data_IF_350939686215
#
_entry.id   IF_350939686215
#
_cell.length_a   1.000
_cell.length_b   1.000
_cell.length_c   1.000
_cell.angle_alpha   90.00
_cell.angle_beta   90.00
_cell.angle_gamma   90.00
#
_symmetry.space_group_name_H-M   'P 1'
#
loop_
_entity.id
_entity.type
_entity.pdbx_description
1 polymer ?
#
# COMPACT_ATOMS: atom_id res chain seq x y z
N UNK A 1 10.93 -8.31 15.90
CA UNK A 1 11.43 -8.63 14.53
C UNK A 1 10.11 -7.74 13.55
N UNK A 2 11.30 -6.55 13.16
CA UNK A 2 9.90 -6.00 12.15
C UNK A 2 9.89 -6.76 11.05
N UNK A 3 8.29 -7.19 10.70
CA UNK A 3 7.64 -7.66 9.44
C UNK A 3 7.94 -7.30 8.45
N UNK A 4 8.16 -8.18 7.41
CA UNK A 4 8.27 -7.60 6.20
C UNK A 4 7.51 -6.33 5.58
N UNK A 5 7.29 -5.41 5.13
CA UNK A 5 5.87 -4.66 4.84
C UNK A 5 6.29 -3.99 3.49
N UNK A 6 5.15 -3.91 1.99
CA UNK A 6 5.32 -4.08 0.89
C UNK A 6 4.62 -2.66 0.93
N UNK A 7 4.70 -1.80 0.23
CA UNK A 7 3.45 -0.56 -0.03
C UNK A 7 4.47 -0.31 -1.81
N UNK A 8 2.71 -0.38 -2.51
CA UNK A 8 2.82 -0.14 -3.83
C UNK A 8 1.74 0.47 -3.66
N UNK A 9 1.69 1.28 -5.24
CA UNK A 9 0.55 2.29 -6.09
C UNK A 9 0.26 1.54 -6.98
N UNK A 10 -1.15 1.46 -6.99
CA UNK A 10 -2.09 0.40 -7.94
C UNK A 10 -3.02 1.19 -8.42
N UNK A 11 -3.57 1.65 -9.60
CA UNK A 11 -4.74 2.51 -10.29
C UNK A 11 -5.97 1.31 -10.00
N UNK A 12 -6.38 1.74 -9.02
CA UNK A 12 -7.49 0.67 -8.49
C UNK A 12 -9.49 1.16 -9.13
N UNK A 13 -9.93 0.71 -9.82
CA UNK A 13 -11.47 0.88 -10.45
C UNK A 13 -12.03 0.54 -9.14
N UNK A 14 -12.74 2.01 -8.56
CA UNK A 14 -13.62 2.10 -7.56
C UNK A 14 -14.99 2.10 -7.09
N UNK A 15 -16.16 1.29 -7.65
CA UNK A 15 -17.04 1.16 -7.28
C UNK A 15 -17.57 0.65 -5.79
N UNK A 16 -18.20 2.13 -5.13
CA UNK A 16 -18.76 2.14 -3.87
C UNK A 16 -20.33 2.42 -4.00
N UNK A 17 -21.26 1.80 -2.99
CA UNK A 17 -22.76 2.03 -3.06
C UNK A 17 -22.59 3.59 -3.06
N UNK A 18 -23.52 4.06 -3.88
CA UNK A 18 -24.25 5.09 -4.69
C UNK A 18 -23.08 6.24 -4.93
N UNK A 19 -22.06 5.75 -5.21
CA UNK A 19 -21.42 6.74 -5.51
C UNK A 19 -20.73 6.09 -7.32
N UNK A 20 -20.44 7.31 -7.99
CA UNK A 20 -20.05 6.66 -9.69
C UNK A 20 -19.00 6.24 -9.22
N UNK A 21 -17.80 5.19 -10.53
CA UNK A 21 -17.26 4.82 -10.32
C UNK A 21 -16.40 5.60 -10.97
N UNK A 22 -14.85 5.45 -9.63
CA UNK A 22 -13.34 6.19 -10.71
C UNK A 22 -12.75 5.34 -10.21
N UNK A 23 -11.03 5.69 -10.84
CA UNK A 23 -10.43 5.42 -10.93
C UNK A 23 -9.67 6.07 -9.92
N UNK A 24 -8.51 5.65 -8.92
CA UNK A 24 -7.44 5.94 -8.24
C UNK A 24 -6.30 5.38 -7.71
N UNK A 25 -5.22 6.36 -7.86
CA UNK A 25 -4.11 5.90 -7.29
C UNK A 25 -4.06 5.18 -6.28
N UNK A 26 -4.50 3.54 -5.38
CA UNK A 26 -4.71 3.45 -4.51
C UNK A 26 -3.27 2.54 -4.06
N UNK A 27 -2.39 3.26 -2.53
CA UNK A 27 -1.40 2.39 -1.79
C UNK A 27 -2.27 0.94 -1.21
N UNK A 28 -1.56 0.18 -1.85
CA UNK A 28 -1.67 -1.03 -1.50
C UNK A 28 -0.66 -1.96 0.00
N UNK A 29 -0.67 -2.04 0.94
CA UNK A 29 0.24 -2.40 1.80
C UNK A 29 0.26 -3.62 1.92
N UNK A 30 0.92 -4.61 2.17
CA UNK A 30 1.26 -5.89 2.28
C UNK A 30 2.07 -6.09 3.56
N UNK A 31 1.79 -6.58 4.79
CA UNK A 31 2.82 -7.25 6.14
C UNK A 31 2.54 -8.38 6.06
N UNK A 32 3.02 -9.35 7.07
CA UNK A 32 2.85 -10.46 7.73
C UNK A 32 3.19 -10.12 9.58
N UNK A 33 2.20 -10.02 10.16
CA UNK A 33 2.59 -9.54 11.85
C UNK A 33 2.83 -10.84 12.45
N UNK A 34 3.10 -10.85 13.90
CA UNK A 34 2.87 -11.93 14.60
C UNK A 34 0.70 -11.34 14.92
N UNK A 35 0.15 -12.46 15.46
CA UNK A 35 -0.69 -12.34 16.19
C UNK A 35 -1.12 -11.93 17.45
N UNK A 36 -1.04 -10.63 18.06
CA UNK A 36 -1.41 -10.49 19.32
C UNK A 36 -2.23 -10.96 20.04
N UNK A 37 -3.13 -11.55 19.70
CA UNK A 37 -4.77 -11.88 20.28
C UNK A 37 -4.20 -13.89 20.75
N UNK A 38 -3.49 -14.23 19.45
CA UNK A 38 -3.33 -15.86 19.88
C UNK A 38 -2.10 -16.33 20.66
N UNK A 39 -3.13 -17.46 21.47
CA UNK A 39 -1.83 -18.09 22.72
C UNK A 39 -0.55 -18.69 21.90
N UNK A 40 -0.39 -18.79 20.70
CA UNK A 40 0.54 -19.40 20.09
C UNK A 40 1.10 -18.51 19.52
N UNK A 41 2.58 -18.74 18.68
CA UNK A 41 3.25 -18.05 17.69
C UNK A 41 2.64 -17.74 16.60
N UNK A 42 1.48 -17.29 16.34
CA UNK A 42 0.66 -17.33 15.13
C UNK A 42 0.93 -16.22 14.33
N UNK A 43 1.08 -16.57 12.89
CA UNK A 43 1.45 -14.85 11.84
C UNK A 43 -0.11 -14.50 11.57
N UNK A 44 0.02 -13.48 10.97
CA UNK A 44 -1.37 -12.76 10.45
C UNK A 44 -1.01 -11.90 9.23
N UNK A 45 -1.07 -12.70 8.20
CA UNK A 45 -0.97 -11.83 6.95
C UNK A 45 -2.14 -10.65 6.63
N UNK A 46 -1.35 -9.35 6.74
CA UNK A 46 -2.24 -7.95 6.32
C UNK A 46 -2.51 -7.66 5.56
N UNK A 47 -3.49 -7.22 4.74
CA UNK A 47 -3.48 -6.25 3.77
C UNK A 47 -4.45 -4.84 3.79
N UNK A 48 -3.81 -3.55 3.20
CA UNK A 48 -4.03 -2.31 3.71
C UNK A 48 -4.51 -1.94 2.26
N UNK A 49 -5.38 -0.81 2.36
CA UNK A 49 -5.61 0.10 0.98
C UNK A 49 -6.23 1.55 1.13
N UNK A 50 -5.32 2.09 1.23
CA UNK A 50 -5.17 3.33 1.50
C UNK A 50 -5.39 4.61 0.66
N UNK A 51 -5.81 5.57 0.01
CA UNK A 51 -6.00 6.84 -0.63
C UNK A 51 -5.32 7.75 -0.53
N UNK A 52 -4.38 8.46 -0.71
CA UNK A 52 -3.91 9.89 -0.31
C UNK A 52 -5.16 11.02 -0.74
N UNK A 53 -5.75 11.04 -1.39
CA UNK A 53 -7.17 12.00 -1.51
C UNK A 53 -8.35 11.90 -1.02
N UNK A 54 -8.47 10.35 0.14
CA UNK A 54 -9.30 10.18 0.67
C UNK A 54 -9.03 9.88 1.76
N UNK A 55 -9.12 10.74 2.97
CA UNK A 55 -8.73 10.20 4.77
C UNK A 55 -9.14 9.05 5.46
N UNK A 56 -10.61 8.83 4.99
CA UNK A 56 -11.07 7.72 5.20
C UNK A 56 -11.31 6.42 4.45
N UNK A 57 -10.82 6.82 3.25
CA UNK A 57 -10.59 5.25 2.84
C UNK A 57 -9.52 4.52 3.36
N UNK A 58 -10.23 3.89 3.89
CA UNK A 58 -9.47 2.56 4.56
C UNK A 58 -9.85 1.13 4.40
N UNK A 59 -9.83 -0.18 3.57
CA UNK A 59 -9.76 -1.26 4.03
C UNK A 59 -8.85 -1.92 4.36
N UNK A 60 -9.30 -3.63 4.92
CA UNK A 60 -7.79 -4.14 5.47
C UNK A 60 -9.08 -5.44 4.96
N UNK A 61 -7.55 -6.47 4.73
CA UNK A 61 -7.87 -7.70 5.16
C UNK A 61 -6.66 -8.57 6.33
N UNK A 62 -7.37 -9.00 7.03
CA UNK A 62 -6.22 -9.95 8.12
C UNK A 62 -6.75 -11.11 7.58
N UNK A 63 -5.82 -12.13 7.90
CA UNK A 63 -5.83 -13.21 7.65
C UNK A 63 -5.13 -14.27 8.36
N UNK A 64 -5.41 -15.26 8.82
CA UNK A 64 -5.15 -16.17 9.73
C UNK A 64 -4.17 -17.41 8.51
N UNK A 65 -3.05 -17.97 8.59
CA UNK A 65 -2.61 -19.30 8.26
C UNK A 65 -4.13 -20.41 7.80
N UNK A 66 -4.72 -20.45 8.91
CA UNK A 66 -5.95 -21.57 8.79
C UNK A 66 -6.92 -21.07 8.28
N UNK A 67 -7.43 -19.69 8.13
CA UNK A 67 -8.63 -19.13 7.20
C UNK A 67 -8.20 -18.85 5.98
N UNK A 68 -6.64 -18.50 5.41
CA UNK A 68 -6.03 -19.01 4.53
C UNK A 68 -6.17 -20.37 3.22
N UNK A 69 -6.34 -21.17 4.47
CA UNK A 69 -6.75 -22.59 3.82
C UNK A 69 -8.09 -22.63 3.06
N UNK A 70 -9.12 -21.50 3.64
CA UNK A 70 -10.51 -22.11 2.51
C UNK A 70 -10.29 -20.57 1.36
N UNK A 71 -9.69 -19.86 1.29
CA UNK A 71 -9.01 -18.76 0.46
C UNK A 71 -8.82 -19.44 -0.67
N UNK A 72 -7.40 -20.43 -0.43
CA UNK A 72 -6.58 -21.19 -1.36
C UNK A 72 -7.51 -22.48 -2.23
N UNK A 73 -8.28 -22.93 -1.27
CA UNK A 73 -9.53 -23.99 -1.72
C UNK A 73 -10.50 -23.67 -2.82
N UNK A 74 -11.06 -22.38 -2.52
CA UNK A 74 -12.15 -21.75 -2.93
C UNK A 74 -11.66 -20.57 -4.63
N UNK A 75 -10.23 -20.28 -4.95
CA UNK A 75 -9.85 -19.74 -5.42
C UNK A 75 -8.59 -20.74 -6.16
N UNK A 76 -8.92 -21.88 -5.99
CA UNK A 76 -7.89 -22.95 -6.54
C UNK A 76 -6.25 -22.23 -6.29
N UNK A 77 -5.85 -21.56 -5.07
CA UNK A 77 -4.45 -21.04 -5.56
C UNK A 77 -3.90 -22.45 -4.82
N UNK A 78 -2.43 -22.34 -5.54
CA UNK A 78 -1.65 -23.37 -5.88
C UNK A 78 -0.28 -23.05 -4.29
N UNK A 79 -0.07 -22.22 -4.12
CA UNK A 79 1.18 -21.71 -3.20
C UNK A 79 0.71 -21.55 -2.21
N UNK A 80 1.64 -21.83 -0.75
CA UNK A 80 1.17 -21.93 0.31
C UNK A 80 0.86 -19.92 1.10
N UNK A 81 1.02 -20.08 2.51
CA UNK A 81 0.52 -19.14 3.05
C UNK A 81 1.84 -17.68 3.09
N UNK A 82 3.26 -18.76 2.83
CA UNK A 82 4.52 -17.87 3.36
C UNK A 82 4.96 -17.76 1.53
N UNK A 83 4.66 -18.26 0.82
CA UNK A 83 4.45 -18.12 -0.85
C UNK A 83 3.48 -16.88 -1.24
N UNK A 84 2.48 -16.73 -0.66
CA UNK A 84 1.11 -16.03 -1.52
C UNK A 84 1.71 -14.79 -1.32
N UNK A 85 2.05 -13.77 -0.23
CA UNK A 85 2.48 -12.92 -0.66
C UNK A 85 2.45 -12.03 -1.64
N UNK A 86 3.79 -12.62 -2.01
CA UNK A 86 5.19 -12.65 -3.25
C UNK A 86 3.69 -12.67 -4.69
N UNK A 87 3.04 -13.80 -4.47
CA UNK A 87 2.23 -13.84 -6.14
C UNK A 87 1.17 -12.60 -6.46
N UNK A 88 0.69 -11.97 -5.19
CA UNK A 88 -0.37 -11.35 -4.98
C UNK A 88 0.70 -9.68 -5.40
N UNK A 89 2.04 -9.60 -4.88
CA UNK A 89 2.38 -8.57 -5.02
C UNK A 89 2.90 -8.29 -6.98
N UNK A 90 3.15 -9.48 -7.75
CA UNK A 90 3.30 -9.85 -9.00
C UNK A 90 2.07 -9.43 -9.66
N UNK A 91 1.22 -9.74 -9.42
CA UNK A 91 -0.34 -9.38 -10.07
C UNK A 91 -0.40 -8.07 -9.84
N UNK A 92 -0.24 -7.47 -8.46
CA UNK A 92 -0.24 -6.27 -8.61
C UNK A 92 0.24 -4.96 -9.24
N UNK A 93 1.91 -5.31 -9.54
CA UNK A 93 3.03 -5.08 -10.19
C UNK A 93 2.41 -5.01 -12.18
N UNK A 94 1.74 -6.17 -12.00
CA UNK A 94 1.23 -6.24 -13.76
C UNK A 94 0.01 -4.99 -13.94
N UNK A 95 -0.89 -5.06 -12.76
CA UNK A 95 -1.85 -4.16 -13.04
C UNK A 95 -1.34 -2.57 -12.89
N UNK A 96 -0.17 -2.03 -12.06
CA UNK A 96 0.32 -0.84 -12.25
C UNK A 96 0.80 -0.30 -13.75
N UNK A 97 2.30 -1.27 -14.18
CA UNK A 97 2.81 -1.37 -15.19
C UNK A 97 1.33 -1.06 -16.48
N UNK A 98 0.46 -1.69 -16.51
CA UNK A 98 -0.49 -2.00 -17.40
C UNK A 98 -1.41 -0.44 -17.84
N UNK A 99 -1.04 0.49 -16.77
CA UNK A 99 -1.44 1.70 -16.46
C UNK A 99 -0.46 2.83 -17.62
N UNK A 100 0.57 2.37 -17.89
CA UNK A 100 1.48 3.26 -19.17
C UNK A 100 1.66 2.86 -20.18
N UNK A 101 1.21 1.75 -20.33
CA UNK A 101 1.64 0.82 -21.97
C UNK A 101 0.05 0.59 -22.58
N UNK A 102 0.21 0.92 -24.81
CA UNK A 102 -0.15 1.03 -25.40
C UNK A 102 -0.88 -0.67 -25.70
N UNK A 103 -1.93 -0.89 -25.52
CA UNK A 103 -2.57 -1.69 -26.33
C UNK A 103 -2.20 -3.04 -26.87
N UNK A 104 -1.02 -3.63 -26.82
CA UNK A 104 -0.68 -5.02 -27.17
C UNK A 104 -0.62 -6.00 -26.36
N UNK A 105 -0.99 -6.31 -25.37
CA UNK A 105 -0.50 -6.87 -24.14
C UNK A 105 -1.71 -7.57 -23.51
N UNK A 106 -1.95 -8.45 -23.27
CA UNK A 106 -2.95 -9.17 -21.82
C UNK A 106 -3.16 -7.99 -20.53
N UNK A 107 -4.09 -7.02 -20.31
CA UNK A 107 -4.35 -5.91 -19.64
C UNK A 107 -4.59 -6.18 -18.32
N UNK A 108 -3.80 -6.66 -17.40
CA UNK A 108 -4.13 -6.87 -15.80
C UNK A 108 -4.74 -5.12 -15.45
N UNK A 109 -5.45 -5.30 -14.47
CA UNK A 109 -6.48 -4.65 -13.96
C UNK A 109 -7.06 -4.91 -12.94
N UNK A 110 -6.74 -3.64 -11.56
CA UNK A 110 -7.40 -3.98 -10.26
C UNK A 110 -8.43 -3.32 -9.73
N UNK A 111 -9.42 -4.09 -9.45
CA UNK A 111 -11.32 -3.65 -8.58
C UNK A 111 -11.72 -3.34 -7.30
N UNK A 112 -12.22 -2.41 -6.80
CA UNK A 112 -12.59 -2.85 -5.52
C UNK A 112 -14.00 -2.26 -5.66
N UNK A 113 -14.80 -2.96 -5.64
CA UNK A 113 -16.10 -3.43 -5.84
C UNK A 113 -17.20 -3.56 -4.39
N UNK A 114 -17.84 -2.69 -3.96
CA UNK A 114 -18.56 -3.08 -2.77
C UNK A 114 -19.99 -3.34 -3.02
N UNK A 115 -20.70 -4.52 -2.60
CA UNK A 115 -22.15 -5.12 -3.14
C UNK A 115 -22.56 -6.09 -2.18
N UNK A 116 -23.63 -6.11 -1.63
CA UNK A 116 -24.57 -6.82 -1.46
C UNK A 116 -24.15 -7.00 0.50
N UNK A 117 -23.48 -5.86 0.83
CA UNK A 117 -22.53 -5.57 2.20
C UNK A 117 -21.07 -6.38 2.43
N UNK A 118 -20.77 -7.11 1.44
CA UNK A 118 -19.40 -7.38 1.54
C UNK A 118 -18.65 -5.96 -0.02
N UNK A 119 -17.22 -6.46 0.54
CA UNK A 119 -16.40 -5.44 -0.83
C UNK A 119 -15.38 -6.10 -1.21
N UNK A 120 -14.99 -6.27 -2.20
CA UNK A 120 -14.00 -7.21 -3.01
C UNK A 120 -12.95 -6.61 -3.65
N UNK A 121 -11.88 -7.26 -3.39
CA UNK A 121 -10.48 -6.61 -4.26
C UNK A 121 -10.93 -7.87 -5.30
N UNK A 122 -10.67 -7.18 -6.35
CA UNK A 122 -10.27 -8.59 -7.75
C UNK A 122 -9.27 -7.79 -8.41
N UNK A 123 -8.49 -8.66 -8.75
CA UNK A 123 -7.43 -8.30 -9.94
C UNK A 123 -8.00 -9.88 -11.59
N UNK A 124 -8.49 -8.57 -12.13
CA UNK A 124 -8.76 -9.47 -13.61
C UNK A 124 -7.59 -9.11 -14.81
N UNK A 125 -7.40 -9.80 -15.43
CA UNK A 125 -6.59 -9.81 -16.91
C UNK A 125 -7.56 -10.19 -17.70
N UNK A 126 -7.79 -8.86 -19.04
CA UNK A 126 -8.26 -9.33 -20.08
C UNK A 126 -7.24 -9.91 -21.22
N UNK A 127 -7.44 -10.82 -22.07
CA UNK A 127 -7.10 -11.26 -22.38
C UNK A 127 -7.82 -11.16 -24.48
N UNK A 128 -7.06 -11.76 -25.38
CA UNK A 128 -8.06 -11.30 -26.63
C UNK A 128 -9.92 -12.30 -26.60
N UNK A 129 -9.82 -13.29 -25.60
CA UNK A 129 -10.96 -14.15 -25.71
C UNK A 129 -12.09 -13.58 -24.41
N UNK A 130 -11.64 -13.34 -23.08
CA UNK A 130 -12.31 -13.50 -22.29
C UNK A 130 -11.42 -12.65 -20.97
N UNK A 131 -12.43 -12.59 -20.15
CA UNK A 131 -11.81 -12.00 -18.79
C UNK A 131 -12.02 -13.36 -17.92
N UNK A 132 -10.31 -12.94 -17.28
CA UNK A 132 -9.87 -14.26 -16.17
C UNK A 132 -9.69 -13.43 -14.88
N UNK A 133 -10.68 -13.73 -13.88
CA UNK A 133 -10.35 -13.22 -12.23
C UNK A 133 -8.95 -14.12 -12.07
N UNK A 134 -7.69 -13.59 -11.65
CA UNK A 134 -7.12 -14.20 -11.19
C UNK A 134 -6.97 -14.26 -9.60
N UNK A 135 -7.56 -13.25 -9.19
CA UNK A 135 -7.89 -13.11 -7.37
C UNK A 135 -9.21 -12.39 -6.79
N UNK A 136 -9.97 -12.46 -6.37
CA UNK A 136 -10.41 -12.23 -5.29
C UNK A 136 -10.31 -12.08 -4.06
N UNK A 137 -10.36 -11.11 -3.49
CA UNK A 137 -10.37 -10.91 -1.84
C UNK A 137 -11.44 -10.58 -0.85
N UNK A 138 -11.94 -10.95 -0.29
CA UNK A 138 -13.00 -10.07 0.44
C UNK A 138 -12.07 -8.84 1.38
N UNK A 139 -12.60 -7.80 1.62
CA UNK A 139 -12.02 -6.67 2.49
C UNK A 139 -13.13 -6.27 2.84
N UNK A 140 -12.44 -5.99 4.51
CA UNK A 140 -14.18 -4.86 5.13
C UNK A 140 -13.45 -3.38 5.48
N UNK A 141 -14.23 -2.30 5.26
CA UNK A 141 -14.24 -0.82 4.93
C UNK A 141 -13.63 -0.80 6.97
N UNK A 142 -13.09 0.54 7.09
CA UNK A 142 -12.54 0.46 8.50
C UNK A 142 -13.73 1.15 8.75
N UNK A 143 -13.64 1.02 10.78
CA UNK A 143 -14.42 1.72 11.09
C UNK A 143 -14.25 2.68 11.74
N UNK A 144 -15.04 3.44 12.30
CA UNK A 144 -14.47 4.79 12.83
C UNK A 144 -13.64 4.85 13.77
N UNK A 145 -13.35 3.81 14.30
CA UNK A 145 -12.54 3.87 15.63
C UNK A 145 -10.96 3.32 14.79
N UNK A 146 -11.51 2.07 14.12
CA UNK A 146 -10.19 2.04 12.98
C UNK A 146 -9.49 2.99 12.51
N UNK A 147 -10.24 3.71 11.64
CA UNK A 147 -9.78 4.69 10.75
C UNK A 147 -9.35 5.88 12.10
N UNK A 148 -9.85 6.67 12.77
CA UNK A 148 -9.76 7.46 14.33
C UNK A 148 -7.98 6.64 14.58
N UNK A 149 -7.34 5.93 14.49
CA UNK A 149 -6.54 5.02 15.04
C UNK A 149 -5.19 5.11 13.77
N UNK A 150 -5.87 4.64 12.57
CA UNK A 150 -5.07 5.00 11.22
C UNK A 150 -4.44 6.62 11.14
N UNK A 151 -5.79 7.48 11.35
CA UNK A 151 -5.30 8.55 10.77
C UNK A 151 -4.28 9.19 11.98
N UNK A 152 -4.47 8.56 13.33
CA UNK A 152 -3.85 9.57 14.77
C UNK A 152 -2.29 8.58 14.24
N UNK A 153 -2.21 7.46 13.94
CA UNK A 153 -1.01 6.85 13.60
C UNK A 153 -0.10 7.67 12.48
N UNK A 154 -1.11 7.89 11.33
CA UNK A 154 -0.05 8.74 10.30
C UNK A 154 -0.13 10.14 11.00
N UNK A 155 -0.84 10.98 11.40
CA UNK A 155 -0.52 12.08 11.76
C UNK A 155 0.61 12.01 12.86
N UNK A 156 0.59 11.24 13.84
CA UNK A 156 2.32 10.95 14.81
C UNK A 156 3.12 10.72 13.73
N UNK A 157 3.11 10.10 12.80
CA UNK A 157 4.28 9.38 11.69
C UNK A 157 4.85 11.04 10.90
N UNK A 158 3.53 11.70 10.34
CA UNK A 158 3.75 12.85 9.37
C UNK A 158 4.37 13.82 10.27
N UNK A 159 4.14 14.06 11.64
CA UNK A 159 4.61 14.88 12.58
C UNK A 159 6.31 14.74 13.03
N UNK A 160 6.63 13.27 12.90
CA UNK A 160 7.48 13.00 13.61
C UNK A 160 8.99 13.30 12.35
N UNK A 161 8.29 12.74 10.98
CA UNK A 161 9.16 13.17 10.45
C UNK A 161 9.49 14.41 9.29
N UNK A 162 8.29 15.54 10.05
CA UNK A 162 8.69 16.80 9.37
C UNK A 162 8.96 17.67 10.69
N UNK A 163 9.32 17.10 11.42
CA UNK A 163 10.44 17.73 12.91
C UNK A 163 12.04 16.87 12.39
N UNK A 164 11.88 15.85 11.70
CA UNK A 164 13.27 14.82 11.34
C UNK A 164 13.65 16.32 10.11
N UNK A 165 13.09 16.68 9.07
CA UNK A 165 13.24 17.47 7.91
C UNK A 165 13.80 18.45 8.17
N UNK A 166 12.58 19.05 9.14
CA UNK A 166 13.59 20.75 9.80
C UNK A 166 14.36 20.79 10.38
N UNK A 167 14.62 19.37 11.20
CA UNK A 167 16.38 19.68 11.69
C UNK A 167 17.20 19.42 11.01
N UNK A 168 17.05 18.38 9.73
CA UNK A 168 17.79 18.37 8.88
C UNK A 168 18.37 19.28 8.08
N UNK A 169 16.90 20.51 7.67
CA UNK A 169 17.46 21.61 7.04
C UNK A 169 17.90 22.65 7.66
N UNK A 170 17.65 22.86 9.45
CA UNK A 170 18.92 24.13 10.37
C UNK A 170 19.72 23.52 9.58
N UNK A 171 20.15 22.45 10.00
CA UNK A 171 21.56 22.10 9.80
C UNK A 171 22.67 21.95 8.42
N UNK A 172 21.84 21.59 7.48
CA UNK A 172 22.31 21.83 6.15
C UNK A 172 22.27 23.73 6.60
N UNK A 173 21.49 24.23 6.56
CA UNK A 173 21.02 26.11 6.38
C UNK A 173 22.68 26.36 7.17
N UNK A 174 22.95 25.58 8.21
CA UNK A 174 24.16 26.35 9.23
C UNK A 174 25.74 25.93 8.50
N UNK A 175 25.64 24.75 7.88
CA UNK A 175 26.90 24.53 7.20
C UNK A 175 26.78 25.05 6.24
N UNK A 176 26.01 25.33 5.53
CA UNK A 176 26.49 26.44 4.26
C UNK A 176 26.82 27.65 4.46
N UNK A 177 25.80 28.25 5.74
CA UNK A 177 26.28 29.73 5.96
C UNK A 177 27.45 29.66 6.75
N UNK A 178 28.42 28.93 7.49
CA UNK A 178 29.74 28.73 7.82
C UNK A 178 30.57 28.61 6.76
N UNK A 179 30.84 27.71 5.87
CA UNK A 179 31.01 27.18 4.37
C UNK A 179 31.54 29.00 3.57
N UNK A 180 30.18 29.52 3.36
CA UNK A 180 29.99 31.13 3.11
C UNK A 180 31.37 31.77 3.62
N UNK A 181 30.54 31.90 4.81
CA UNK A 181 31.88 32.81 5.64
C UNK A 181 33.45 32.12 5.61
N UNK A 182 33.83 30.92 5.66
CA UNK A 182 35.31 30.81 5.45
C UNK A 182 35.64 30.73 4.15
N UNK A 183 34.47 30.62 2.60
CA UNK A 183 35.15 31.37 1.63
C UNK A 183 35.45 32.44 1.42
N UNK A 184 34.70 33.20 2.02
CA UNK A 184 34.19 34.74 2.05
C UNK A 184 35.86 35.39 2.56
N UNK A 185 35.95 34.78 4.08
CA UNK A 185 37.71 35.06 4.48
C UNK A 185 38.82 34.74 4.01
N UNK A 186 38.75 33.52 3.06
CA UNK A 186 39.60 33.45 2.23
C UNK A 186 39.79 34.04 1.15
N UNK A 187 39.06 34.32 0.22
CA UNK A 187 39.22 35.18 -1.12
C UNK A 187 39.35 36.61 -0.05
N UNK A 188 39.37 37.55 0.62
CA UNK A 188 39.40 38.59 1.32
C UNK A 188 40.95 38.73 1.87
N UNK A 189 41.18 37.52 2.33
CA UNK A 189 43.25 37.34 2.49
C UNK A 189 43.74 37.41 1.72
N UNK A 190 43.64 37.01 0.30
CA UNK A 190 44.41 37.36 -0.84
C UNK A 190 44.87 35.65 -0.93
N UNK A 191 44.56 34.39 -0.21
CA UNK A 191 45.24 33.27 -0.12
C UNK A 191 44.39 32.61 -1.23
N UNK A 192 44.13 33.19 -2.43
CA UNK A 192 43.89 31.94 -3.48
C UNK A 192 45.24 30.97 -4.31
#
# INVERSE_FOLDING_TARGET
MVGQSFGLLVPLRIREAGREERTSPVLVNVSIEADSHATSRQQLMCFQLTDESDPFFLYSLRITEEEFQAVKAEQSILVDFAEFPSKFIELLEGCASAAGESQEAPKFSASLTASAGATHLAIVETNQFKHLTHLRLEFRGGTDSAIKQYLAKELARAKAERERYRGQLDEQVRAHAAYREETSAALASGRA
#
